data_IF_755910745259
#
_entry.id   IF_755910745259
#
_cell.length_a   1.000
_cell.length_b   1.000
_cell.length_c   1.000
_cell.angle_alpha   90.00
_cell.angle_beta   90.00
_cell.angle_gamma   90.00
#
_symmetry.space_group_name_H-M   'P 1'
#
loop_
_entity.id
_entity.type
_entity.pdbx_description
1 polymer ?
#
# COMPACT_ATOMS: atom_id res chain seq x y z
N UNK A 1 -7.74 34.58 -46.40
CA UNK A 1 -6.80 34.23 -45.57
C UNK A 1 -7.40 34.22 -43.95
N UNK A 2 -8.08 35.20 -43.54
CA UNK A 2 -8.78 35.04 -42.32
C UNK A 2 -10.17 33.99 -41.51
N UNK A 3 -10.84 33.82 -42.84
CA UNK A 3 -11.53 33.21 -42.94
C UNK A 3 -11.44 31.31 -42.69
N UNK A 4 -10.23 31.23 -43.60
CA UNK A 4 -9.68 29.73 -43.57
C UNK A 4 -9.16 29.68 -41.61
N UNK A 5 -8.42 30.36 -41.27
CA UNK A 5 -8.38 30.89 -39.78
C UNK A 5 -9.31 30.08 -38.85
N UNK A 6 -10.30 30.76 -39.00
CA UNK A 6 -11.64 30.79 -38.22
C UNK A 6 -12.48 29.29 -38.44
N UNK A 7 -12.27 29.47 -39.56
CA UNK A 7 -12.68 27.60 -40.08
C UNK A 7 -11.83 26.77 -38.93
N UNK A 8 -10.45 26.99 -39.20
CA UNK A 8 -9.64 25.87 -38.20
C UNK A 8 -10.03 25.95 -36.61
N UNK A 9 -9.97 27.07 -36.52
CA UNK A 9 -10.44 27.27 -34.80
C UNK A 9 -11.66 26.78 -34.67
N UNK A 10 -12.81 26.70 -35.10
CA UNK A 10 -14.08 26.05 -35.28
C UNK A 10 -14.08 24.72 -35.32
N UNK A 11 -13.27 24.41 -36.66
CA UNK A 11 -13.24 22.33 -36.38
C UNK A 11 -12.04 22.14 -34.90
N UNK A 12 -11.22 22.29 -34.60
CA UNK A 12 -10.29 22.33 -33.53
C UNK A 12 -11.21 22.44 -32.05
N UNK A 13 -12.22 23.30 -31.59
CA UNK A 13 -13.15 23.34 -30.91
C UNK A 13 -14.21 22.44 -30.91
N UNK A 14 -14.43 22.38 -32.19
CA UNK A 14 -15.37 21.17 -32.29
C UNK A 14 -15.32 19.38 -32.01
N UNK A 15 -13.81 19.76 -32.09
CA UNK A 15 -12.67 18.70 -32.10
C UNK A 15 -13.19 18.52 -30.48
N UNK A 16 -12.59 19.55 -29.27
CA UNK A 16 -12.15 19.48 -28.27
C UNK A 16 -13.90 19.06 -27.66
N UNK A 17 -14.44 19.78 -27.62
CA UNK A 17 -16.53 19.48 -27.61
C UNK A 17 -16.58 17.91 -27.75
N UNK A 18 -16.09 16.91 -28.62
CA UNK A 18 -16.54 16.02 -29.27
C UNK A 18 -15.24 14.94 -28.05
N UNK A 19 -14.38 15.64 -27.80
CA UNK A 19 -13.29 14.63 -26.90
C UNK A 19 -13.78 14.89 -25.82
N UNK A 20 -13.85 16.15 -25.31
CA UNK A 20 -15.05 16.20 -23.87
C UNK A 20 -16.20 15.59 -23.29
N UNK A 21 -16.93 15.39 -24.49
CA UNK A 21 -18.25 14.70 -24.39
C UNK A 21 -18.11 13.21 -24.59
N UNK A 22 -17.25 12.66 -25.46
CA UNK A 22 -16.38 11.25 -25.47
C UNK A 22 -15.95 10.86 -23.97
N UNK A 23 -15.24 11.48 -23.50
CA UNK A 23 -14.52 11.26 -22.47
C UNK A 23 -14.95 11.22 -20.96
N UNK A 24 -16.48 11.98 -20.95
CA UNK A 24 -17.13 12.45 -20.33
C UNK A 24 -16.85 11.21 -19.11
N UNK A 25 -17.78 10.01 -19.75
CA UNK A 25 -18.04 8.58 -18.73
C UNK A 25 -17.02 8.02 -18.64
N UNK A 26 -15.77 8.29 -19.20
CA UNK A 26 -14.47 8.11 -18.42
C UNK A 26 -14.08 8.69 -17.41
N UNK A 27 -14.05 9.92 -17.50
CA UNK A 27 -13.99 10.73 -16.05
C UNK A 27 -14.91 10.88 -15.20
N UNK A 28 -15.81 10.84 -15.19
CA UNK A 28 -16.85 10.13 -13.99
C UNK A 28 -16.47 8.96 -13.38
N UNK A 29 -16.28 7.67 -14.07
CA UNK A 29 -15.96 6.63 -13.47
C UNK A 29 -14.57 6.15 -13.32
N UNK A 30 -13.55 7.85 -13.51
CA UNK A 30 -11.95 7.71 -12.48
C UNK A 30 -12.60 8.24 -11.75
N UNK A 31 -13.23 8.99 -11.25
CA UNK A 31 -13.80 10.21 -10.31
C UNK A 31 -14.13 9.19 -9.36
N UNK A 32 -15.51 8.38 -9.89
CA UNK A 32 -16.16 7.17 -8.88
C UNK A 32 -15.06 6.26 -8.30
N UNK A 33 -14.53 5.80 -8.99
CA UNK A 33 -13.32 4.49 -9.06
C UNK A 33 -12.44 5.32 -7.46
N UNK A 34 -11.84 6.56 -7.85
CA UNK A 34 -11.21 7.70 -6.49
C UNK A 34 -11.83 7.40 -5.28
N UNK A 35 -13.22 7.94 -5.30
CA UNK A 35 -13.98 8.27 -4.57
C UNK A 35 -13.77 6.82 -3.78
N UNK A 36 -14.37 5.90 -3.96
CA UNK A 36 -14.13 4.36 -3.56
C UNK A 36 -13.17 3.95 -3.22
N UNK A 37 -11.83 3.79 -4.07
CA UNK A 37 -10.30 3.90 -3.52
C UNK A 37 -10.08 4.62 -2.15
N UNK A 38 -10.56 6.00 -2.41
CA UNK A 38 -10.03 7.03 -1.11
C UNK A 38 -11.46 6.60 -0.15
N UNK A 39 -12.29 6.24 0.37
CA UNK A 39 -13.20 5.34 0.93
C UNK A 39 -12.30 4.28 1.54
N UNK A 40 -12.06 3.47 0.78
CA UNK A 40 -11.92 1.91 1.27
C UNK A 40 -10.20 2.26 2.01
N UNK A 41 -9.52 3.18 1.83
CA UNK A 41 -8.08 3.60 1.97
C UNK A 41 -8.58 4.49 3.45
N UNK A 42 -9.33 5.18 3.63
CA UNK A 42 -9.51 5.58 4.79
C UNK A 42 -10.03 5.03 5.96
N UNK A 43 -11.08 3.60 5.31
CA UNK A 43 -11.54 3.01 6.32
C UNK A 43 -10.39 1.72 6.68
N UNK A 44 -9.28 1.63 5.92
CA UNK A 44 -8.31 0.64 6.37
C UNK A 44 -7.84 0.85 7.60
N UNK A 45 -7.11 -0.08 8.68
CA UNK A 45 -6.67 0.13 9.83
C UNK A 45 -5.22 -0.10 9.48
N UNK A 46 -4.38 0.62 8.41
CA UNK A 46 -3.58 0.28 8.56
C UNK A 46 -2.26 0.43 9.78
N UNK A 47 -2.88 1.50 10.99
CA UNK A 47 -2.05 0.97 12.03
C UNK A 47 -2.18 0.38 12.97
N UNK A 48 -3.28 0.01 13.09
CA UNK A 48 -4.00 -1.47 13.77
C UNK A 48 -2.86 -2.98 13.02
N UNK A 49 -3.04 -3.05 11.58
CA UNK A 49 -2.41 -3.94 10.92
C UNK A 49 -0.79 -4.08 11.67
N UNK A 50 0.12 -3.22 11.46
CA UNK A 50 1.32 -2.88 11.92
C UNK A 50 1.71 -3.38 12.89
N UNK A 51 0.80 -3.15 14.11
CA UNK A 51 0.49 -3.22 15.51
C UNK A 51 0.56 -4.69 15.72
N UNK A 52 -0.60 -5.48 15.29
CA UNK A 52 -0.93 -6.82 14.64
C UNK A 52 0.57 -7.28 14.40
N UNK A 53 1.25 -7.26 13.44
CA UNK A 53 2.19 -7.84 12.78
C UNK A 53 3.35 -7.41 13.90
N UNK A 54 3.66 -6.51 14.54
CA UNK A 54 4.98 -6.62 15.53
C UNK A 54 4.69 -7.28 16.69
N UNK A 55 3.21 -7.49 16.75
CA UNK A 55 2.77 -8.90 18.25
C UNK A 55 3.33 -10.02 17.64
N UNK A 56 2.76 -10.27 16.44
CA UNK A 56 3.09 -11.60 15.77
C UNK A 56 4.59 -11.82 16.01
N UNK A 57 5.42 -11.00 16.10
CA UNK A 57 6.84 -11.21 15.49
C UNK A 57 7.75 -11.22 16.80
N UNK A 58 6.68 -10.80 17.55
CA UNK A 58 7.41 -10.89 19.03
C UNK A 58 6.87 -12.38 19.66
N UNK A 59 5.41 -12.64 19.77
CA UNK A 59 5.34 -13.75 19.77
C UNK A 59 5.82 -14.89 19.27
N UNK A 60 6.17 -14.84 17.71
CA UNK A 60 7.13 -15.78 17.61
C UNK A 60 8.78 -15.47 17.22
N UNK A 61 9.38 -14.33 17.98
CA UNK A 61 10.70 -14.38 18.45
C UNK A 61 10.86 -15.63 20.21
N UNK A 62 9.13 -15.33 20.70
CA UNK A 62 9.63 -15.94 21.59
C UNK A 62 9.05 -17.76 21.94
N UNK A 63 8.85 -17.99 20.83
CA UNK A 63 8.51 -19.34 20.66
C UNK A 63 10.24 -19.53 20.49
N UNK A 64 11.07 -18.77 19.42
CA UNK A 64 11.97 -19.65 19.07
C UNK A 64 13.18 -19.65 19.89
N UNK A 65 12.60 -18.45 20.84
CA UNK A 65 13.94 -18.47 22.31
C UNK A 65 12.98 -19.87 22.97
N UNK A 66 12.50 -20.29 23.24
CA UNK A 66 11.79 -21.61 23.56
C UNK A 66 12.05 -22.79 23.47
N UNK A 67 12.03 -23.05 21.75
CA UNK A 67 12.44 -24.06 21.39
C UNK A 67 13.87 -24.14 21.52
N UNK A 68 14.59 -22.82 21.68
CA UNK A 68 16.43 -22.70 22.02
C UNK A 68 16.74 -23.34 23.06
N UNK A 69 15.77 -22.84 24.32
CA UNK A 69 15.93 -23.17 25.19
C UNK A 69 16.00 -25.10 25.61
N UNK A 70 15.57 -25.97 24.86
CA UNK A 70 15.60 -27.13 25.19
C UNK A 70 14.17 -27.37 25.90
N UNK A 71 13.44 -26.88 25.78
CA UNK A 71 12.18 -26.69 26.79
C UNK A 71 10.85 -27.68 26.03
N UNK A 72 10.78 -29.18 26.13
CA UNK A 72 9.73 -29.30 25.84
C UNK A 72 9.89 -30.53 23.87
N UNK A 73 9.25 -31.67 23.85
CA UNK A 73 9.20 -32.74 22.65
C UNK A 73 9.37 -31.57 20.80
N UNK A 74 9.20 -30.23 20.90
CA UNK A 74 9.44 -29.32 19.88
C UNK A 74 10.85 -29.19 19.74
N UNK A 75 11.65 -28.94 20.80
CA UNK A 75 12.99 -28.37 20.89
C UNK A 75 13.76 -29.87 20.38
N UNK A 76 13.38 -31.45 20.44
CA UNK A 76 13.91 -32.25 19.86
C UNK A 76 13.60 -31.79 18.74
N UNK A 77 12.91 -31.48 18.16
CA UNK A 77 12.47 -31.73 16.76
C UNK A 77 13.12 -30.80 15.69
N UNK A 78 13.30 -29.53 16.01
CA UNK A 78 13.97 -28.29 15.80
C UNK A 78 15.31 -28.37 16.60
N UNK A 79 16.80 -29.55 16.04
CA UNK A 79 17.39 -30.02 16.50
C UNK A 79 18.13 -29.27 15.06
N UNK A 80 18.01 -28.61 14.18
CA UNK A 80 19.07 -27.93 12.86
C UNK A 80 18.64 -27.26 13.14
N UNK A 81 20.35 -26.43 13.46
CA UNK A 81 21.09 -25.03 13.60
C UNK A 81 20.80 -24.48 12.59
N UNK A 82 20.44 -24.44 11.57
CA UNK A 82 20.09 -23.87 9.96
C UNK A 82 18.90 -23.61 10.26
N UNK A 83 17.94 -24.12 10.75
CA UNK A 83 16.64 -24.11 10.41
C UNK A 83 16.18 -22.96 11.28
N UNK A 84 17.15 -23.02 12.47
CA UNK A 84 16.98 -22.30 13.90
C UNK A 84 17.44 -20.59 13.55
N UNK A 85 18.73 -20.71 12.99
CA UNK A 85 19.24 -19.20 12.01
C UNK A 85 18.45 -18.73 11.21
N UNK A 86 17.59 -19.50 10.15
CA UNK A 86 17.41 -18.64 9.48
C UNK A 86 16.10 -17.91 9.97
N UNK A 87 15.70 -18.97 11.18
CA UNK A 87 14.18 -18.32 11.37
C UNK A 87 14.43 -16.87 12.46
N UNK A 88 15.94 -17.00 13.20
CA UNK A 88 16.56 -15.95 13.70
C UNK A 88 16.48 -14.75 13.00
N UNK A 89 16.86 -15.42 12.01
CA UNK A 89 17.45 -14.22 11.12
C UNK A 89 16.32 -13.37 10.16
N UNK A 90 15.11 -14.10 9.93
CA UNK A 90 13.74 -13.56 9.40
C UNK A 90 13.33 -12.73 10.54
N UNK A 91 13.27 -13.28 11.75
CA UNK A 91 12.57 -12.69 13.12
C UNK A 91 13.32 -11.24 12.74
N UNK A 92 14.84 -11.21 13.03
CA UNK A 92 15.19 -10.00 13.10
C UNK A 92 15.30 -8.94 11.61
N UNK A 93 15.16 -9.75 10.68
CA UNK A 93 14.74 -8.76 9.46
C UNK A 93 13.48 -8.17 9.77
N UNK A 94 12.74 -8.99 9.81
CA UNK A 94 11.22 -8.66 9.88
C UNK A 94 10.84 -7.35 11.26
N UNK A 95 11.57 -7.65 12.59
CA UNK A 95 11.60 -6.70 13.25
C UNK A 95 12.30 -5.26 12.89
N UNK A 96 13.55 -5.14 12.23
CA UNK A 96 13.74 -4.12 11.93
C UNK A 96 12.94 -3.48 10.24
N UNK A 97 12.50 -4.47 9.70
CA UNK A 97 11.13 -4.03 8.45
C UNK A 97 10.06 -3.34 9.01
N UNK A 98 9.98 -3.79 10.50
CA UNK A 98 8.65 -3.01 11.13
C UNK A 98 9.04 -1.67 11.86
N UNK A 99 10.32 -1.16 11.97
CA UNK A 99 10.87 0.14 12.75
C UNK A 99 11.14 0.53 11.46
N UNK A 100 11.14 0.10 10.33
CA UNK A 100 11.88 1.50 9.07
C UNK A 100 10.29 2.24 9.12
N UNK A 101 9.07 0.89 8.50
CA UNK A 101 7.91 1.01 8.46
C UNK A 101 7.17 2.18 9.56
N UNK A 102 7.69 1.75 10.31
CA UNK A 102 7.07 2.83 11.95
C UNK A 102 7.65 4.42 11.46
N UNK A 103 9.02 4.62 11.53
CA UNK A 103 9.85 5.76 11.54
C UNK A 103 9.26 6.55 9.97
N UNK A 104 9.68 5.61 8.80
CA UNK A 104 9.50 6.03 7.42
C UNK A 104 8.15 5.41 6.77
N UNK A 105 7.28 5.74 7.49
CA UNK A 105 5.25 4.83 6.37
C UNK A 105 5.33 5.19 4.84
N UNK A 106 6.07 6.71 4.85
CA UNK A 106 5.68 7.11 3.44
C UNK A 106 6.82 6.69 2.11
N UNK A 107 7.53 5.91 2.80
CA UNK A 107 8.34 5.05 1.80
C UNK A 107 7.88 3.82 1.33
N UNK A 108 6.75 3.09 2.19
CA UNK A 108 6.10 1.89 2.11
C UNK A 108 4.61 2.04 1.27
N UNK A 109 4.44 3.04 2.13
CA UNK A 109 2.66 3.29 1.64
C UNK A 109 2.74 4.88 1.08
N UNK A 110 2.88 5.05 -0.28
CA UNK A 110 2.83 6.43 -0.89
C UNK A 110 1.50 6.94 -1.09
N UNK A 111 0.57 7.97 -0.67
CA UNK A 111 -0.54 8.42 -1.56
C UNK A 111 -0.67 9.78 -2.07
N UNK A 112 -0.88 9.57 -3.43
CA UNK A 112 -1.04 10.90 -4.02
C UNK A 112 -2.40 11.30 -3.95
N UNK A 113 -2.91 12.86 -3.20
CA UNK A 113 -3.55 13.14 -3.26
C UNK A 113 -3.97 14.66 -4.04
N UNK A 114 -4.54 14.69 -5.08
CA UNK A 114 -5.00 15.64 -5.54
C UNK A 114 -6.78 15.34 -5.48
N UNK A 115 -7.70 15.97 -4.78
CA UNK A 115 -8.49 15.93 -4.31
C UNK A 115 -9.25 16.74 -2.84
N UNK A 116 -8.70 17.57 -2.58
CA UNK A 116 -9.26 18.49 -1.08
C UNK A 116 -11.25 18.32 -1.16
N UNK A 117 -11.14 18.07 0.14
CA UNK A 117 -12.66 18.34 0.04
C UNK A 117 -12.46 19.78 0.09
N UNK A 118 -13.93 20.62 -0.20
CA UNK A 118 -15.10 21.63 0.37
C UNK A 118 -16.05 21.55 0.51
N UNK A 119 -16.30 21.84 1.63
CA UNK A 119 -17.62 22.06 2.96
C UNK A 119 -18.56 22.39 1.85
#
# INVERSE_FOLDING_TARGET
NQSSKISGIMTNLESISANFKNNNATITKIVDNFEKISDDVAKANFAQTITEANKAVADLQTVINKVNSGNGTLGQLINDERMYNNLNNAAANLDKLMIDLKANPKRYVSFSVFGGKKD
#
